data_IF_840705573271
#
_entry.id   IF_840705573271
#
_cell.length_a   1.000
_cell.length_b   1.000
_cell.length_c   1.000
_cell.angle_alpha   90.00
_cell.angle_beta   90.00
_cell.angle_gamma   90.00
#
_symmetry.space_group_name_H-M   'P 1'
#
loop_
_entity.id
_entity.type
_entity.pdbx_description
1 polymer ?
#
# COMPACT_ATOMS: atom_id res chain seq x y z
N UNK A 1 -40.23 -5.16 14.21
CA UNK A 1 -39.10 -6.45 13.90
C UNK A 1 -38.34 -6.09 12.33
N UNK A 2 -39.55 -5.96 11.50
CA UNK A 2 -38.97 -5.25 9.92
C UNK A 2 -38.02 -3.89 9.89
N UNK A 3 -37.58 -3.09 10.57
CA UNK A 3 -36.96 -2.02 10.44
C UNK A 3 -35.60 -2.58 11.21
N UNK A 4 -35.37 -3.29 12.03
CA UNK A 4 -34.31 -3.99 12.64
C UNK A 4 -33.18 -4.68 11.84
N UNK A 5 -33.72 -5.43 11.29
CA UNK A 5 -33.09 -6.37 10.09
C UNK A 5 -32.62 -5.35 9.08
N UNK A 6 -33.16 -4.32 8.59
CA UNK A 6 -32.91 -3.10 7.16
C UNK A 6 -31.21 -2.60 7.33
N UNK A 7 -31.38 -2.33 9.01
CA UNK A 7 -30.61 -1.27 9.42
C UNK A 7 -29.20 -2.25 10.05
N UNK A 8 -29.72 -4.09 10.26
CA UNK A 8 -28.61 -4.43 10.64
C UNK A 8 -27.55 -5.45 8.65
N UNK A 9 -28.34 -5.60 8.34
CA UNK A 9 -28.16 -5.46 6.58
C UNK A 9 -27.10 -4.46 6.09
N UNK A 10 -27.33 -3.10 6.54
CA UNK A 10 -26.86 -1.89 5.81
C UNK A 10 -25.14 -1.92 6.23
N UNK A 11 -25.21 -2.22 7.69
CA UNK A 11 -23.94 -2.01 8.20
C UNK A 11 -22.99 -3.24 7.70
N UNK A 12 -23.56 -4.59 7.20
CA UNK A 12 -22.15 -5.26 6.83
C UNK A 12 -21.42 -5.12 5.19
N UNK A 13 -22.33 -4.00 4.71
CA UNK A 13 -21.65 -3.77 3.20
C UNK A 13 -20.62 -2.57 3.38
N UNK A 14 -20.34 -2.11 4.94
CA UNK A 14 -19.47 -1.05 4.61
C UNK A 14 -17.74 -1.71 4.98
N UNK A 15 -18.03 -3.09 5.66
CA UNK A 15 -16.66 -4.19 5.92
C UNK A 15 -16.26 -4.60 4.87
N UNK A 16 -16.39 -4.20 3.72
CA UNK A 16 -16.20 -4.93 2.11
C UNK A 16 -14.92 -4.21 1.54
N UNK A 17 -14.68 -3.01 2.00
CA UNK A 17 -13.08 -2.20 1.27
C UNK A 17 -12.22 -2.50 2.50
N UNK A 18 -11.75 -4.20 2.19
CA UNK A 18 -10.32 -4.12 3.15
C UNK A 18 -9.12 -4.19 1.94
N UNK A 19 -8.77 -2.94 1.46
CA UNK A 19 -7.91 -2.76 0.49
C UNK A 19 -6.41 -3.41 0.89
N UNK A 20 -6.46 -4.35 -0.40
CA UNK A 20 -4.82 -4.86 0.03
C UNK A 20 -3.53 -3.82 0.34
N UNK A 21 -3.16 -3.80 1.54
CA UNK A 21 -2.00 -2.40 1.57
C UNK A 21 -0.66 -3.31 1.80
N UNK A 22 0.40 -2.63 1.30
CA UNK A 22 1.92 -3.04 1.71
C UNK A 22 2.36 -2.39 2.81
N UNK A 23 3.17 -2.95 3.57
CA UNK A 23 3.64 -2.67 4.74
C UNK A 23 4.81 -3.07 4.45
N UNK A 24 6.09 -2.01 4.80
CA UNK A 24 7.26 -1.89 4.76
C UNK A 24 8.07 -1.41 6.25
N UNK A 25 8.29 -2.72 7.04
CA UNK A 25 9.16 -2.56 8.30
C UNK A 25 10.56 -2.29 8.13
N UNK A 26 11.33 -1.23 9.19
CA UNK A 26 12.61 -1.64 9.47
C UNK A 26 12.87 -1.64 10.90
N UNK A 27 13.25 -2.16 11.84
CA UNK A 27 13.65 -1.38 13.11
C UNK A 27 14.33 -0.52 12.92
N UNK A 28 14.25 0.50 14.08
CA UNK A 28 14.87 1.40 14.76
C UNK A 28 15.09 2.84 13.08
N UNK A 29 14.10 2.72 12.17
CA UNK A 29 13.85 3.85 11.45
C UNK A 29 13.14 4.75 11.91
N UNK A 30 13.87 6.07 11.32
CA UNK A 30 13.03 7.48 11.60
C UNK A 30 11.93 7.83 10.37
N UNK A 31 10.82 9.19 10.61
CA UNK A 31 10.58 8.86 9.88
C UNK A 31 11.17 9.74 8.68
N UNK A 32 11.94 10.48 8.75
CA UNK A 32 12.78 11.10 7.34
C UNK A 32 13.43 10.24 6.78
N UNK A 33 14.41 9.18 7.45
CA UNK A 33 14.95 8.10 6.68
C UNK A 33 13.68 7.31 5.88
N UNK A 34 12.77 6.71 6.09
CA UNK A 34 11.60 5.88 5.81
C UNK A 34 11.20 6.72 4.66
N UNK A 35 10.82 8.55 4.39
CA UNK A 35 10.20 9.17 3.71
C UNK A 35 11.35 8.76 2.54
N UNK A 36 12.63 9.29 3.00
CA UNK A 36 14.14 9.39 1.80
C UNK A 36 13.97 8.21 0.85
N UNK A 37 14.23 6.82 1.97
CA UNK A 37 14.05 5.76 1.43
C UNK A 37 12.98 4.90 0.02
N UNK A 38 11.67 5.38 0.88
CA UNK A 38 10.85 5.55 -0.30
C UNK A 38 10.61 5.76 -1.40
N UNK A 39 11.31 7.47 -0.69
CA UNK A 39 11.52 8.51 -2.35
C UNK A 39 12.43 7.86 -3.26
N UNK A 40 13.48 7.54 -2.92
CA UNK A 40 14.64 6.72 -3.57
C UNK A 40 14.02 5.68 -4.32
N UNK A 41 13.27 4.76 -3.39
CA UNK A 41 12.77 3.61 -4.18
C UNK A 41 11.76 3.68 -5.19
N UNK A 42 10.96 4.67 -4.96
CA UNK A 42 10.01 5.38 -6.20
C UNK A 42 10.30 5.99 -7.33
N UNK A 43 11.92 6.76 -7.45
CA UNK A 43 11.81 6.91 -8.61
C UNK A 43 12.87 5.77 -9.39
N UNK A 44 13.72 4.50 -8.62
CA UNK A 44 14.27 3.26 -9.34
C UNK A 44 12.73 2.80 -10.02
N UNK A 45 11.79 2.34 -9.07
CA UNK A 45 10.60 1.80 -9.98
C UNK A 45 9.49 2.16 -10.61
N UNK A 46 9.88 3.80 -10.88
CA UNK A 46 9.09 4.23 -11.96
C UNK A 46 9.21 3.82 -13.09
N UNK A 47 7.95 3.36 -14.00
CA UNK A 47 7.99 2.43 -15.17
C UNK A 47 7.11 3.25 -16.21
N UNK A 48 7.71 4.15 -16.96
CA UNK A 48 6.78 5.14 -17.79
C UNK A 48 5.71 4.16 -18.83
N UNK A 49 6.28 2.51 -19.20
CA UNK A 49 5.05 1.75 -19.50
C UNK A 49 3.98 1.32 -19.15
N UNK A 50 3.93 1.34 -17.61
CA UNK A 50 2.93 0.79 -16.77
C UNK A 50 1.36 1.66 -17.33
N UNK A 51 0.81 0.97 -17.10
CA UNK A 51 -0.81 1.74 -17.44
C UNK A 51 -1.59 1.83 -15.74
N UNK A 52 -1.56 3.16 -15.58
CA UNK A 52 -1.91 3.07 -14.16
C UNK A 52 -3.39 4.33 -14.35
N UNK A 53 -4.21 4.36 -13.42
CA UNK A 53 -4.92 5.27 -13.76
C UNK A 53 -4.25 6.66 -13.30
N UNK A 54 -5.25 8.15 -14.30
CA UNK A 54 -4.64 9.35 -14.33
C UNK A 54 -4.80 9.87 -12.76
N UNK A 55 -3.68 10.53 -12.43
CA UNK A 55 -2.92 10.39 -11.17
C UNK A 55 -2.28 9.46 -10.00
N UNK A 56 -2.59 8.44 -10.49
CA UNK A 56 -1.63 7.08 -10.03
C UNK A 56 -0.27 7.35 -10.16
N UNK A 57 0.69 6.69 -9.62
CA UNK A 57 1.97 6.68 -9.75
C UNK A 57 2.06 5.15 -10.57
N UNK A 58 2.97 5.56 -11.77
CA UNK A 58 3.48 4.49 -12.38
C UNK A 58 4.48 3.51 -11.81
N UNK A 59 4.22 3.36 -10.82
CA UNK A 59 5.64 2.26 -10.01
C UNK A 59 5.45 1.49 -10.24
N UNK A 60 6.31 0.23 -10.68
CA UNK A 60 6.49 -1.02 -10.62
C UNK A 60 6.71 -1.73 -9.62
N UNK A 61 5.79 -2.51 -9.17
CA UNK A 61 5.72 -3.15 -7.22
C UNK A 61 7.11 -4.04 -7.08
N UNK A 62 6.96 -4.94 -8.07
CA UNK A 62 8.21 -5.89 -7.57
C UNK A 62 9.48 -5.12 -7.82
N UNK A 63 9.53 -3.92 -8.59
CA UNK A 63 11.14 -3.80 -8.72
C UNK A 63 11.53 -2.89 -7.06
N UNK A 64 10.33 -1.62 -6.87
CA UNK A 64 9.75 -0.84 -5.49
C UNK A 64 9.90 -1.73 -4.61
N UNK A 65 9.01 -3.13 -4.33
CA UNK A 65 9.41 -3.59 -2.76
C UNK A 65 10.80 -4.32 -2.87
N UNK A 66 11.75 -4.75 -3.99
CA UNK A 66 13.03 -5.72 -3.97
C UNK A 66 14.06 -4.10 -3.52
N UNK A 67 13.71 -2.89 -3.68
CA UNK A 67 14.72 -1.82 -3.28
C UNK A 67 14.38 -1.74 -1.78
N UNK A 68 13.10 -1.54 -1.59
CA UNK A 68 13.20 -2.02 0.02
C UNK A 68 13.62 -2.73 0.97
N UNK A 69 13.30 -4.18 -0.13
CA UNK A 69 14.43 -5.13 0.70
C UNK A 69 15.71 -5.28 0.84
N UNK A 70 16.49 -4.20 -0.52
CA UNK A 70 17.40 -4.20 -0.39
C UNK A 70 17.94 -3.24 0.87
N UNK A 71 17.23 -2.14 1.14
CA UNK A 71 17.19 -1.09 2.11
C UNK A 71 16.99 -1.79 3.43
N UNK A 72 17.17 -3.06 4.02
CA UNK A 72 16.82 -3.51 4.96
C UNK A 72 15.50 -3.82 5.47
N UNK A 73 14.64 -3.34 4.63
CA UNK A 73 12.71 -3.46 5.08
C UNK A 73 12.01 -4.97 5.32
N UNK A 74 11.39 -5.36 5.96
CA UNK A 74 11.07 -6.14 5.98
C UNK A 74 9.53 -5.76 4.96
N UNK A 75 9.12 -6.61 3.56
CA UNK A 75 7.78 -6.32 2.88
C UNK A 75 7.21 -7.23 2.94
N UNK A 76 5.61 -6.88 3.73
CA UNK A 76 4.37 -7.83 3.50
C UNK A 76 3.71 -7.17 3.14
N UNK A 77 2.49 -8.00 2.79
CA UNK A 77 0.88 -7.75 2.73
C UNK A 77 0.35 -7.59 3.29
N UNK A 78 -0.43 -6.83 4.08
CA UNK A 78 -1.65 -6.93 5.05
C UNK A 78 -3.15 -6.94 3.95
N UNK A 79 -4.47 -7.46 4.89
CA UNK A 79 -5.54 -7.85 4.36
C UNK A 79 -6.04 -6.95 4.82
#
# INVERSE_FOLDING_TARGET
MRRVAALLGAAAWLAACATQQWVYEKRSVTQAQYDHDMALCRKEATDPRLVSLPGSPRVDRAIFNRCMERRGYTVRMEK
#
